data_IF_421824511230
#
_entry.id   IF_421824511230
#
_cell.length_a   1.000
_cell.length_b   1.000
_cell.length_c   1.000
_cell.angle_alpha   90.00
_cell.angle_beta   90.00
_cell.angle_gamma   90.00
#
_symmetry.space_group_name_H-M   'P 1'
#
loop_
_entity.id
_entity.type
_entity.pdbx_description
1 polymer ?
#
# COMPACT_ATOMS: atom_id res chain seq x y z
N UNK A 1 14.93 -23.85 -8.96
CA UNK A 1 14.07 -23.85 -7.88
C UNK A 1 14.52 -23.00 -6.65
N UNK A 2 13.93 -21.95 -6.10
CA UNK A 2 14.22 -21.22 -4.94
C UNK A 2 14.27 -22.50 -3.91
N UNK A 3 15.29 -22.26 -2.48
CA UNK A 3 14.58 -23.42 -1.84
C UNK A 3 13.85 -23.39 -0.85
N UNK A 4 13.58 -23.92 -0.31
CA UNK A 4 11.99 -23.46 0.45
C UNK A 4 12.92 -22.45 1.78
N UNK A 5 13.47 -22.91 2.50
CA UNK A 5 14.69 -21.64 3.05
C UNK A 5 14.36 -20.26 2.68
N UNK A 6 14.83 -19.91 1.41
CA UNK A 6 14.99 -18.84 0.46
C UNK A 6 13.74 -18.16 0.68
N UNK A 7 12.49 -18.89 0.51
CA UNK A 7 11.37 -18.08 -0.04
C UNK A 7 10.55 -17.54 1.33
N UNK A 8 11.49 -18.17 2.37
CA UNK A 8 10.30 -18.36 3.78
C UNK A 8 11.37 -16.47 4.25
N UNK A 9 12.80 -16.79 4.39
CA UNK A 9 13.52 -15.85 4.46
C UNK A 9 13.02 -14.76 4.25
N UNK A 10 12.95 -14.52 2.60
CA UNK A 10 12.38 -13.15 1.50
C UNK A 10 10.68 -12.80 2.51
N UNK A 11 9.71 -13.80 2.36
CA UNK A 11 8.52 -13.15 2.83
C UNK A 11 8.68 -12.58 4.43
N UNK A 12 9.54 -13.02 4.92
CA UNK A 12 9.36 -12.96 6.54
C UNK A 12 10.30 -11.46 6.58
N UNK A 13 11.16 -11.21 6.19
CA UNK A 13 11.99 -9.43 5.95
C UNK A 13 10.54 -8.50 4.89
N UNK A 14 10.17 -9.04 4.26
CA UNK A 14 8.76 -8.03 3.95
C UNK A 14 7.70 -8.13 4.62
N UNK A 15 7.41 -8.93 5.57
CA UNK A 15 6.49 -9.07 6.40
C UNK A 15 6.74 -8.14 7.89
N UNK A 16 8.26 -8.01 7.99
CA UNK A 16 8.78 -7.53 8.82
C UNK A 16 8.61 -5.93 8.66
N UNK A 17 8.93 -5.51 7.26
CA UNK A 17 9.01 -4.23 7.40
C UNK A 17 7.82 -3.34 7.18
N UNK A 18 6.79 -4.30 6.57
CA UNK A 18 5.06 -4.17 6.63
C UNK A 18 4.77 -3.84 8.17
N UNK A 19 5.08 -5.01 8.97
CA UNK A 19 4.64 -4.82 10.24
C UNK A 19 5.64 -3.40 10.80
N UNK A 20 6.50 -3.24 10.90
CA UNK A 20 7.63 -1.93 11.19
C UNK A 20 6.44 -1.30 10.82
N UNK A 21 5.87 -0.66 9.51
CA UNK A 21 5.02 0.35 9.32
C UNK A 21 3.38 0.26 9.63
N UNK A 22 3.03 -0.86 9.79
CA UNK A 22 2.06 -1.06 10.33
C UNK A 22 1.81 -0.37 11.81
N UNK A 23 3.31 -0.38 12.53
CA UNK A 23 3.62 -0.49 14.63
C UNK A 23 3.69 1.22 14.22
N UNK A 24 4.41 2.00 13.00
CA UNK A 24 4.78 2.68 13.04
C UNK A 24 3.53 4.54 12.69
N UNK A 25 2.41 3.08 11.84
CA UNK A 25 0.93 3.72 11.68
C UNK A 25 0.25 3.61 13.16
N UNK A 26 0.23 3.18 14.17
CA UNK A 26 -0.85 2.99 14.84
C UNK A 26 -0.08 3.70 16.21
N UNK A 27 1.56 3.65 16.09
CA UNK A 27 1.82 4.34 17.22
C UNK A 27 2.43 5.57 17.06
N UNK A 28 2.60 6.33 16.05
CA UNK A 28 2.93 7.65 15.83
C UNK A 28 2.08 8.59 14.91
N UNK A 29 1.67 7.80 13.54
CA UNK A 29 0.63 8.51 12.46
C UNK A 29 -0.86 8.75 12.98
N UNK A 30 -0.83 7.99 13.68
CA UNK A 30 -2.65 8.26 14.44
C UNK A 30 -2.97 9.65 15.34
N UNK A 31 -1.68 9.56 15.88
CA UNK A 31 -1.89 10.67 16.86
C UNK A 31 -1.11 11.82 16.25
N UNK A 32 -0.47 12.13 15.07
CA UNK A 32 -0.52 13.53 14.12
C UNK A 32 -1.50 13.54 12.91
N UNK A 33 -2.44 14.92 13.04
CA UNK A 33 -3.04 15.56 12.44
C UNK A 33 -2.43 16.37 12.12
N UNK A 34 -2.22 16.03 10.05
CA UNK A 34 -2.02 17.29 8.92
C UNK A 34 -2.42 17.95 8.05
N UNK A 35 -3.04 19.49 8.47
CA UNK A 35 -4.03 19.57 7.59
C UNK A 35 -5.54 19.71 8.13
N UNK A 36 -5.57 19.16 8.83
CA UNK A 36 -6.63 18.21 9.21
C UNK A 36 -6.94 17.12 8.86
N UNK A 37 -5.97 16.19 8.25
CA UNK A 37 -5.82 14.50 7.75
C UNK A 37 -4.89 13.45 8.68
N UNK A 38 -5.22 12.41 8.74
CA UNK A 38 -4.12 11.94 8.97
C UNK A 38 -3.35 11.44 8.15
N UNK A 39 -1.72 10.81 8.09
CA UNK A 39 -1.11 10.24 7.23
C UNK A 39 -1.39 9.09 7.19
N UNK A 40 -1.70 7.95 5.82
CA UNK A 40 -2.56 6.84 5.68
C UNK A 40 -1.02 6.06 5.19
N UNK A 41 -0.44 5.23 6.16
CA UNK A 41 0.56 4.58 5.44
C UNK A 41 0.46 3.40 4.89
N UNK A 42 -1.22 2.74 5.45
CA UNK A 42 -1.60 1.33 4.66
C UNK A 42 -1.51 0.73 3.22
N UNK A 43 -1.97 1.98 1.92
CA UNK A 43 -2.22 1.78 0.43
C UNK A 43 -0.73 1.83 -0.12
N UNK A 44 0.23 2.40 0.45
CA UNK A 44 2.03 2.40 0.39
C UNK A 44 2.47 0.62 0.76
N UNK A 45 1.99 0.26 1.87
CA UNK A 45 2.16 -1.14 2.00
C UNK A 45 1.76 -2.42 1.15
N UNK A 46 0.25 -1.55 0.10
CA UNK A 46 0.00 -2.62 -0.44
C UNK A 46 0.85 -2.58 -1.75
N UNK A 47 1.64 -0.91 -2.15
CA UNK A 47 2.10 -1.17 -3.26
C UNK A 47 3.56 -1.29 -3.69
N UNK A 48 3.79 -0.38 -2.65
CA UNK A 48 5.47 -0.43 -2.77
C UNK A 48 6.17 -1.68 -2.84
N UNK A 49 5.91 -2.85 -2.06
CA UNK A 49 6.57 -4.55 -2.11
C UNK A 49 5.94 -4.86 -3.64
N UNK A 50 4.66 -5.05 -4.10
CA UNK A 50 4.39 -4.88 -4.98
C UNK A 50 5.19 -4.77 -6.74
N UNK A 51 5.82 -3.73 -6.79
CA UNK A 51 6.56 -2.51 -7.98
C UNK A 51 7.79 -3.52 -7.65
N UNK A 52 8.41 -3.99 -6.49
CA UNK A 52 9.67 -4.91 -7.01
C UNK A 52 9.38 -6.41 -6.97
N UNK A 53 8.52 -6.95 -6.91
CA UNK A 53 8.09 -8.61 -7.06
C UNK A 53 7.44 -8.67 -8.39
N UNK A 54 7.21 -10.05 -8.75
CA UNK A 54 6.15 -10.55 -9.60
C UNK A 54 5.01 -10.52 -9.95
N UNK A 55 4.03 -9.99 -10.58
CA UNK A 55 2.84 -9.50 -10.61
C UNK A 55 1.48 -10.37 -9.48
N UNK A 56 1.70 -11.62 -9.81
CA UNK A 56 1.06 -12.50 -8.48
C UNK A 56 1.53 -12.46 -7.06
N UNK A 57 3.15 -12.64 -7.22
CA UNK A 57 3.87 -12.37 -5.70
C UNK A 57 3.51 -11.26 -4.81
N UNK A 58 3.38 -9.81 -5.39
CA UNK A 58 2.91 -8.45 -5.27
C UNK A 58 1.07 -8.33 -4.75
N UNK A 59 0.50 -9.06 -5.81
CA UNK A 59 -0.89 -9.24 -5.36
C UNK A 59 -0.98 -10.26 -4.53
N UNK A 60 -0.72 -11.24 -3.91
CA UNK A 60 -0.80 -12.16 -2.88
C UNK A 60 -0.10 -11.49 -1.65
N UNK A 61 0.84 -10.58 -1.75
CA UNK A 61 1.30 -9.90 -0.55
C UNK A 61 0.46 -8.27 -0.24
N UNK A 62 0.12 -7.82 -1.33
CA UNK A 62 -1.09 -7.23 -1.05
C UNK A 62 -2.50 -7.18 -0.77
N UNK A 63 -3.15 -8.46 -0.57
CA UNK A 63 -4.08 -9.74 -0.11
C UNK A 63 -3.85 -9.45 0.91
N UNK A 64 -2.62 -10.10 1.32
CA UNK A 64 -2.42 -10.30 3.36
C UNK A 64 -2.81 -9.28 4.14
N UNK A 65 -1.85 -8.09 2.84
CA UNK A 65 -1.73 -6.37 3.84
C UNK A 65 -3.14 -6.12 4.04
N UNK A 66 -4.09 -6.39 3.05
CA UNK A 66 -5.14 -5.94 3.07
C UNK A 66 -6.04 -6.47 3.99
N UNK A 67 -6.47 -7.89 4.48
CA UNK A 67 -6.54 -8.63 5.42
C UNK A 67 -6.21 -8.03 6.95
N UNK A 68 -4.94 -7.63 6.79
CA UNK A 68 -4.73 -7.57 8.05
C UNK A 68 -5.18 -5.75 8.78
N UNK A 69 -5.16 -5.34 7.40
CA UNK A 69 -6.00 -3.67 7.57
C UNK A 69 -7.34 -3.76 7.60
N UNK A 70 -8.16 -4.58 7.31
CA UNK A 70 -9.76 -4.69 7.76
C UNK A 70 -9.63 -5.18 8.91
N UNK A 71 -8.70 -5.90 9.60
CA UNK A 71 -8.88 -6.70 10.90
C UNK A 71 -8.29 -5.76 11.98
N UNK A 72 -7.41 -4.94 10.92
CA UNK A 72 -7.02 -3.60 12.63
C UNK A 72 -7.95 -2.33 12.10
N UNK A 73 -8.41 -1.92 11.07
CA UNK A 73 -9.17 -0.82 11.34
C UNK A 73 -11.15 -1.27 11.52
N UNK A 74 -11.38 -0.37 12.47
CA UNK A 74 -12.90 -1.02 12.44
C UNK A 74 -13.19 0.10 11.11
N UNK A 75 -13.34 -0.17 10.27
CA UNK A 75 -14.29 0.58 9.10
C UNK A 75 -15.55 -0.09 8.54
N UNK A 76 -16.28 0.91 8.06
CA UNK A 76 -17.49 0.55 7.34
C UNK A 76 -17.25 0.90 5.82
N UNK A 77 -16.78 0.18 4.84
CA UNK A 77 -17.43 -0.62 4.22
C UNK A 77 -16.22 -2.17 4.72
N UNK A 78 -16.90 -3.37 5.49
CA UNK A 78 -16.56 -4.52 5.48
C UNK A 78 -15.42 -4.73 4.30
N UNK A 79 -14.34 -5.45 4.70
CA UNK A 79 -13.40 -6.23 3.62
C UNK A 79 -12.78 -4.92 2.45
N UNK A 80 -13.01 -3.58 2.60
CA UNK A 80 -12.60 -2.92 1.45
C UNK A 80 -10.66 -2.95 1.47
N UNK A 81 -9.97 -3.11 1.91
CA UNK A 81 -8.87 -3.43 2.05
C UNK A 81 -8.67 -4.20 1.42
N UNK A 82 -8.71 -5.53 1.66
CA UNK A 82 -8.71 -6.68 1.31
C UNK A 82 -9.67 -6.62 -0.54
N UNK A 83 -10.10 -5.98 -0.80
CA UNK A 83 -10.66 -6.09 -2.42
C UNK A 83 -9.72 -5.32 -3.24
N UNK A 84 -9.63 -3.94 -2.46
CA UNK A 84 -8.75 -2.90 -3.35
C UNK A 84 -7.22 -3.09 -3.37
N UNK A 85 -6.63 -3.69 -2.17
CA UNK A 85 -4.96 -3.90 -2.27
C UNK A 85 -4.72 -4.55 -2.71
N UNK A 86 -5.25 -5.58 -3.39
CA UNK A 86 -4.91 -6.52 -4.58
C UNK A 86 -5.02 -5.99 -6.17
N UNK A 87 -5.94 -5.36 -6.08
CA UNK A 87 -6.03 -4.48 -7.40
C UNK A 87 -4.47 -3.68 -7.39
N UNK A 88 -4.79 -2.75 -6.51
CA UNK A 88 -3.75 -1.28 -6.45
C UNK A 88 -1.82 -2.06 -6.53
N UNK A 89 -1.87 -3.68 -5.68
CA UNK A 89 -0.83 -4.06 -5.92
C UNK A 89 -0.41 -4.87 -7.14
N UNK A 90 -1.60 -5.43 -7.78
CA UNK A 90 -1.54 -5.50 -9.54
C UNK A 90 -0.73 -4.63 -10.16
N UNK A 91 -1.67 -3.56 -10.23
CA UNK A 91 -1.55 -2.57 -10.97
C UNK A 91 -0.28 -1.98 -10.82
N UNK A 92 0.40 -1.85 -9.83
CA UNK A 92 1.84 -1.24 -9.51
C UNK A 92 2.66 -2.44 -10.03
N UNK A 93 2.58 -3.39 -9.96
CA UNK A 93 3.72 -5.16 -10.66
C UNK A 93 3.38 -4.95 -12.16
N UNK A 94 2.19 -4.62 -12.19
CA UNK A 94 2.43 -4.13 -14.25
C UNK A 94 2.73 -2.45 -14.31
N UNK A 95 2.63 -1.89 -13.79
CA UNK A 95 3.65 -0.55 -13.66
C UNK A 95 4.84 -0.87 -14.11
N UNK A 96 5.64 -1.22 -12.95
CA UNK A 96 6.78 -1.46 -12.83
C UNK A 96 7.37 -2.17 -13.63
N UNK A 97 6.64 -3.25 -14.35
CA UNK A 97 7.49 -4.35 -15.36
C UNK A 97 7.19 -3.45 -16.53
N UNK A 98 5.96 -2.81 -16.97
CA UNK A 98 5.86 -2.54 -18.81
C UNK A 98 5.89 -0.72 -18.76
N UNK A 99 5.83 0.13 -18.02
CA UNK A 99 5.96 1.64 -18.23
C UNK A 99 7.20 2.55 -16.93
N UNK A 100 7.15 2.24 -16.19
CA UNK A 100 8.14 2.50 -14.89
C UNK A 100 9.20 1.67 -14.36
N UNK A 101 10.56 2.03 -14.28
CA UNK A 101 11.20 1.14 -13.88
C UNK A 101 10.86 1.00 -12.11
N UNK A 102 10.93 0.01 -11.29
CA UNK A 102 11.12 0.26 -9.88
C UNK A 102 11.59 1.09 -9.14
N UNK A 103 11.09 2.08 -8.37
CA UNK A 103 11.70 3.31 -8.06
C UNK A 103 10.85 4.49 -7.32
N UNK A 104 11.35 5.17 -6.70
CA UNK A 104 10.45 6.49 -6.21
C UNK A 104 9.37 6.82 -7.10
N UNK A 105 9.18 6.98 -8.27
CA UNK A 105 8.18 7.62 -9.29
C UNK A 105 7.45 6.52 -9.07
N UNK A 106 8.10 4.95 -9.65
CA UNK A 106 6.98 3.45 -9.22
C UNK A 106 5.83 3.79 -8.34
N UNK A 107 6.96 4.13 -7.51
CA UNK A 107 5.91 3.95 -5.99
C UNK A 107 4.48 5.07 -5.64
N UNK A 108 5.11 6.14 -6.39
CA UNK A 108 4.46 7.30 -5.79
C UNK A 108 3.31 6.84 -7.20
N UNK A 109 3.55 6.60 -8.20
CA UNK A 109 2.09 6.47 -9.12
C UNK A 109 1.81 5.50 -8.52
N UNK A 110 1.87 4.19 -8.23
CA UNK A 110 1.11 3.34 -7.46
C UNK A 110 0.54 3.56 -6.16
N UNK A 111 0.90 4.68 -5.42
CA UNK A 111 0.57 5.28 -4.13
C UNK A 111 -0.79 6.02 -4.52
N UNK A 112 -0.57 6.74 -5.91
CA UNK A 112 -1.36 7.45 -6.20
C UNK A 112 -2.80 6.64 -6.68
N UNK A 113 -2.40 5.46 -7.64
CA UNK A 113 -3.39 4.59 -7.68
C UNK A 113 -3.90 4.20 -6.89
N UNK A 114 -3.45 3.53 -5.64
CA UNK A 114 -4.18 2.98 -4.53
C UNK A 114 -5.20 3.91 -3.31
N UNK A 115 -4.54 5.20 -3.53
CA UNK A 115 -5.69 5.97 -3.13
C UNK A 115 -6.91 6.40 -3.98
N UNK A 116 -6.69 6.73 -5.40
CA UNK A 116 -7.68 6.68 -6.21
C UNK A 116 -8.61 5.44 -6.09
N UNK A 117 -8.13 4.31 -6.26
CA UNK A 117 -9.02 2.61 -5.92
C UNK A 117 -9.83 2.42 -4.53
N UNK A 118 -8.98 3.20 -3.78
CA UNK A 118 -9.69 2.87 -2.33
C UNK A 118 -10.85 3.78 -2.25
N UNK A 119 -10.67 5.10 -2.32
CA UNK A 119 -11.37 6.16 -1.79
C UNK A 119 -12.35 6.33 -2.87
N UNK A 120 -11.94 5.56 -4.00
CA UNK A 120 -12.72 5.99 -5.57
C UNK A 120 -13.73 4.94 -4.95
N UNK A 121 -14.00 3.74 -4.72
CA UNK A 121 -14.51 2.61 -4.13
C UNK A 121 -15.16 2.79 -2.92
N UNK A 122 -15.11 3.83 -2.22
CA UNK A 122 -15.74 3.95 -0.97
C UNK A 122 -16.60 5.12 -1.24
N UNK A 123 -16.06 5.75 -2.44
CA UNK A 123 -17.01 7.16 -2.77
C UNK A 123 -18.11 6.65 -3.48
N UNK A 124 -17.88 5.77 -4.50
CA UNK A 124 -18.95 4.89 -5.22
C UNK A 124 -20.11 4.33 -4.36
N UNK A 125 -19.12 3.49 -3.13
CA UNK A 125 -20.58 2.75 -2.26
C UNK A 125 -21.41 3.89 -1.30
N UNK A 126 -20.79 5.52 -1.09
CA UNK A 126 -21.29 6.08 -0.31
C UNK A 126 -22.05 6.57 -1.25
N UNK A 127 -22.32 6.44 -2.52
CA UNK A 127 -23.15 7.16 -4.05
C UNK A 127 -24.16 5.97 -4.15
N UNK A 128 -23.87 4.72 -3.93
CA UNK A 128 -25.11 3.74 -3.95
C UNK A 128 -25.99 3.56 -3.01
N UNK A 129 -25.42 4.54 -1.40
CA UNK A 129 -26.54 4.60 -0.22
C UNK A 129 -26.90 5.95 -0.27
N UNK A 130 -27.17 6.65 -1.82
CA UNK A 130 -27.82 7.99 -1.83
C UNK A 130 -26.87 9.09 -1.55
N UNK A 131 -26.19 9.16 -1.06
CA UNK A 131 -25.09 10.23 -0.59
C UNK A 131 -24.20 10.81 -1.73
N UNK A 132 -24.13 12.42 -2.14
CA UNK A 132 -23.45 12.64 -2.47
C UNK A 132 -21.93 13.63 -2.34
N UNK A 133 -21.39 12.33 -1.90
CA UNK A 133 -20.04 12.53 -1.29
C UNK A 133 -18.86 12.63 -2.30
N UNK A 134 -18.62 12.76 -3.87
CA UNK A 134 -17.75 12.60 -4.63
C UNK A 134 -17.04 13.92 -4.62
N UNK A 135 -17.44 14.92 -4.20
CA UNK A 135 -17.10 16.54 -4.24
C UNK A 135 -15.80 16.30 -2.85
N UNK A 136 -16.97 16.14 -1.59
CA UNK A 136 -16.07 16.01 -0.68
C UNK A 136 -14.74 14.67 -0.25
N UNK A 137 -15.38 13.53 -0.61
CA UNK A 137 -14.11 12.51 -0.78
C UNK A 137 -13.29 12.81 -2.10
N UNK A 138 -12.99 13.29 -3.03
CA UNK A 138 -11.98 14.07 -3.97
C UNK A 138 -11.18 14.58 -3.05
N UNK A 139 -11.25 15.74 -2.28
CA UNK A 139 -11.04 16.73 -1.79
C UNK A 139 -9.99 15.94 -0.26
N UNK A 140 -11.15 14.92 -0.10
CA UNK A 140 -10.08 14.87 1.23
C UNK A 140 -9.36 13.45 0.93
N UNK A 141 -9.49 12.52 -0.51
CA UNK A 141 -8.08 11.81 -0.98
C UNK A 141 -7.12 12.66 -1.08
N UNK A 142 -7.18 13.85 -1.90
CA UNK A 142 -5.93 14.55 -2.40
C UNK A 142 -5.30 15.27 -1.01
N UNK A 143 -5.99 15.53 0.06
CA UNK A 143 -5.25 16.11 1.27
C UNK A 143 -4.76 15.06 1.75
N UNK A 144 -4.97 13.91 1.48
CA UNK A 144 -4.59 12.86 2.44
C UNK A 144 -3.57 12.04 1.50
N UNK A 145 -3.93 11.95 0.29
CA UNK A 145 -2.57 11.39 -0.43
C UNK A 145 -1.48 12.77 -0.45
N UNK A 146 -1.65 14.22 -0.40
CA UNK A 146 -0.27 15.22 -0.40
C UNK A 146 0.20 14.78 1.43
N UNK A 147 -0.24 14.55 1.98
CA UNK A 147 0.37 14.31 3.59
C UNK A 147 0.94 13.01 3.47
N UNK A 148 0.57 11.92 3.09
CA UNK A 148 0.79 10.85 2.81
C UNK A 148 2.56 10.59 1.43
N UNK A 149 2.26 11.46 1.10
CA UNK A 149 3.42 11.40 0.39
C UNK A 149 4.63 11.69 0.10
N UNK A 150 4.86 12.44 0.97
CA UNK A 150 6.14 12.63 1.78
C UNK A 150 6.58 11.41 2.40
N UNK A 151 5.71 10.47 2.94
CA UNK A 151 6.04 9.17 3.71
C UNK A 151 6.62 7.91 2.44
N UNK A 152 5.84 8.18 1.20
CA UNK A 152 6.42 7.46 0.31
C UNK A 152 8.08 7.45 0.00
N UNK A 153 8.67 8.09 -0.01
CA UNK A 153 10.24 8.38 0.46
C UNK A 153 11.08 7.24 1.46
N UNK A 154 10.79 7.48 2.52
CA UNK A 154 11.36 6.41 3.44
C UNK A 154 10.72 5.28 3.25
N UNK A 155 9.13 4.99 3.08
CA UNK A 155 8.85 3.40 2.52
C UNK A 155 9.23 2.77 1.71
N UNK A 156 9.66 3.67 0.48
CA UNK A 156 10.17 3.32 -0.72
C UNK A 156 11.59 2.71 -0.26
N UNK A 157 12.62 3.53 0.20
CA UNK A 157 13.95 3.57 0.76
C UNK A 157 14.06 2.13 1.71
N UNK A 158 12.93 1.99 2.60
CA UNK A 158 12.98 0.20 3.23
C UNK A 158 12.69 -0.89 2.66
N UNK A 159 11.45 -0.78 1.91
CA UNK A 159 11.10 -1.75 0.79
C UNK A 159 12.37 -2.29 -0.08
N UNK A 160 12.75 -1.19 -0.82
CA UNK A 160 14.20 -1.04 -1.66
C UNK A 160 15.17 -2.01 -0.90
N UNK A 161 15.78 -1.19 0.61
CA UNK A 161 16.62 -1.94 1.41
C UNK A 161 16.16 -3.50 1.11
N UNK A 162 14.84 -3.74 1.96
CA UNK A 162 14.47 -5.28 1.58
C UNK A 162 14.82 -6.06 0.45
N UNK A 163 14.42 -5.79 -0.48
CA UNK A 163 14.78 -6.32 -1.70
C UNK A 163 16.16 -6.45 -2.09
N UNK A 164 16.87 -4.82 -1.90
CA UNK A 164 18.37 -5.28 -2.27
C UNK A 164 18.96 -6.41 -1.61
N UNK A 165 18.39 -6.88 -0.39
CA UNK A 165 19.01 -7.56 1.02
C UNK A 165 18.52 -8.61 0.16
N UNK A 166 17.43 -9.43 0.14
CA UNK A 166 16.87 -10.53 -0.45
C UNK A 166 17.73 -11.08 -1.82
N UNK A 167 18.28 -10.21 -2.57
CA UNK A 167 18.48 -10.24 -3.75
C UNK A 167 20.17 -10.34 -3.87
N UNK A 168 20.68 -10.04 -2.54
CA UNK A 168 22.09 -10.22 -2.26
C UNK A 168 22.23 -11.61 -1.47
N UNK A 169 21.00 -12.05 -0.68
CA UNK A 169 20.55 -13.78 -0.49
C UNK A 169 20.84 -14.59 -1.45
N UNK A 170 20.64 -14.06 -2.34
CA UNK A 170 20.13 -14.95 -3.55
C UNK A 170 21.61 -15.22 -4.55
N UNK A 171 22.12 -14.33 -4.91
CA UNK A 171 23.43 -14.69 -5.65
C UNK A 171 24.97 -14.69 -5.01
#
# INVERSE_FOLDING_TARGET
>A
MLARNEIMIKWSLYAAAAALCLLAQGAIFQRITLWGVIPFLYPLLAVIPATYESPVAGTVFALCVGVVCDLLLPGSPPCLYTLMFPLAGLCASLLSQSVLPAGYLCSLVGTAAAFILTDGFRCFLLWMEGRSAWQSGAYLMLREFCVTAPLVFPATALFRAVARKVHRLYD
#
